data_IF_949684160916
#
_entry.id   IF_949684160916
#
_cell.length_a   1.000
_cell.length_b   1.000
_cell.length_c   1.000
_cell.angle_alpha   90.00
_cell.angle_beta   90.00
_cell.angle_gamma   90.00
#
_symmetry.space_group_name_H-M   'P 1'
#
loop_
_entity.id
_entity.type
_entity.pdbx_description
1 polymer ?
#
# COMPACT_ATOMS: atom_id res chain seq x y z
N UNK A 1 0.96 -12.43 -13.41
CA UNK A 1 1.45 -13.81 -12.44
C UNK A 1 0.96 -14.17 -11.27
N UNK A 2 0.10 -13.45 -10.55
CA UNK A 2 -0.41 -13.93 -9.42
C UNK A 2 -1.79 -15.09 -9.64
N UNK A 3 -2.30 -15.37 -10.56
CA UNK A 3 -3.24 -16.78 -11.16
C UNK A 3 -1.72 -18.27 -10.89
N UNK A 4 -0.81 -17.83 -10.65
CA UNK A 4 0.54 -18.58 -10.34
C UNK A 4 0.51 -18.83 -9.26
N UNK A 5 -0.05 -18.62 -8.06
CA UNK A 5 0.60 -18.58 -7.03
C UNK A 5 -0.94 -19.08 -6.31
N UNK A 6 -2.08 -18.69 -7.24
CA UNK A 6 -3.19 -19.64 -6.60
C UNK A 6 -3.32 -21.34 -7.33
N UNK A 7 -2.73 -21.86 -8.32
CA UNK A 7 -2.89 -22.31 -8.75
C UNK A 7 -1.68 -23.89 -8.36
N UNK A 8 -0.47 -23.02 -8.29
CA UNK A 8 0.64 -24.23 -8.05
C UNK A 8 1.09 -24.22 -6.44
N UNK A 9 1.02 -25.51 -6.18
CA UNK A 9 1.21 -25.88 -4.87
C UNK A 9 2.49 -26.20 -4.19
N UNK A 10 3.15 -26.15 -3.27
CA UNK A 10 4.95 -26.77 -3.32
C UNK A 10 4.72 -27.77 -2.46
N UNK A 11 4.61 -28.63 -3.01
CA UNK A 11 3.78 -30.52 -2.03
C UNK A 11 4.22 -30.16 -0.43
N UNK A 12 5.91 -29.70 -0.31
CA UNK A 12 6.53 -29.72 1.52
C UNK A 12 5.82 -28.63 1.89
N UNK A 13 5.86 -27.57 1.14
CA UNK A 13 5.77 -26.26 2.20
C UNK A 13 4.40 -25.64 2.11
N UNK A 14 3.88 -26.07 1.35
CA UNK A 14 2.23 -26.00 1.06
C UNK A 14 1.67 -24.59 -0.04
N UNK A 15 0.80 -24.11 0.09
CA UNK A 15 0.52 -22.98 -0.88
C UNK A 15 1.26 -21.63 -1.30
N UNK A 16 0.97 -20.86 0.39
CA UNK A 16 1.38 -20.02 0.53
C UNK A 16 2.83 -19.83 1.04
N UNK A 17 3.13 -20.60 2.00
CA UNK A 17 4.28 -20.30 2.84
C UNK A 17 5.49 -20.81 1.64
N UNK A 18 5.23 -21.87 0.91
CA UNK A 18 6.23 -22.12 -0.08
C UNK A 18 6.19 -21.03 -0.98
N UNK A 19 5.74 -20.27 -1.40
CA UNK A 19 5.68 -19.18 -2.51
C UNK A 19 6.18 -18.30 -1.91
N UNK A 20 5.86 -18.02 -0.54
CA UNK A 20 6.87 -17.30 0.07
C UNK A 20 8.13 -16.96 0.48
N UNK A 21 8.71 -18.68 0.46
CA UNK A 21 9.65 -18.62 1.10
C UNK A 21 10.56 -18.46 -0.62
N UNK A 22 9.92 -19.06 -1.73
CA UNK A 22 10.76 -19.28 -3.10
C UNK A 22 11.05 -17.60 -3.41
N UNK A 23 9.96 -16.84 -2.89
CA UNK A 23 10.37 -15.81 -3.42
C UNK A 23 11.27 -14.65 -2.71
N UNK A 24 11.18 -15.08 -1.23
CA UNK A 24 12.32 -14.41 -0.15
C UNK A 24 13.51 -15.05 -0.54
N UNK A 25 13.72 -16.08 -1.07
CA UNK A 25 15.13 -16.54 -1.61
C UNK A 25 15.26 -15.87 -2.65
N UNK A 26 14.95 -15.95 -3.60
CA UNK A 26 15.39 -15.13 -4.75
C UNK A 26 15.61 -13.60 -4.73
N UNK A 27 14.58 -12.75 -3.65
CA UNK A 27 14.98 -12.03 -3.34
C UNK A 27 16.26 -11.77 -2.79
N UNK A 28 16.60 -12.32 -1.96
CA UNK A 28 17.83 -12.27 -1.01
C UNK A 28 19.40 -12.20 -2.07
N UNK A 29 18.89 -13.68 -2.96
CA UNK A 29 19.92 -13.13 -4.00
C UNK A 29 20.28 -12.04 -4.92
N UNK A 30 19.27 -11.46 -5.06
CA UNK A 30 18.90 -10.61 -6.13
C UNK A 30 19.46 -9.20 -5.30
N UNK A 31 19.13 -9.10 -3.97
CA UNK A 31 19.63 -8.22 -3.17
C UNK A 31 21.16 -8.01 -3.20
N UNK A 32 21.78 -9.33 -2.47
CA UNK A 32 23.09 -9.73 -2.79
C UNK A 32 23.84 -9.23 -4.22
N UNK A 33 23.29 -9.90 -5.52
CA UNK A 33 24.00 -9.92 -6.34
C UNK A 33 23.76 -8.00 -6.55
N UNK A 34 22.68 -7.28 -6.26
CA UNK A 34 22.74 -6.18 -6.75
C UNK A 34 24.09 -5.13 -5.98
N UNK A 35 24.50 -5.52 -4.86
CA UNK A 35 25.29 -4.88 -4.18
C UNK A 35 26.68 -5.32 -4.09
N UNK A 36 27.12 -6.64 -5.16
CA UNK A 36 27.84 -7.05 -5.72
C UNK A 36 28.67 -5.97 -7.39
N UNK A 37 27.18 -5.73 -7.34
CA UNK A 37 27.77 -4.55 -8.59
C UNK A 37 28.09 -3.02 -8.59
N UNK A 38 28.86 -2.77 -9.38
CA UNK A 38 29.81 -1.68 -9.92
C UNK A 38 29.25 -0.76 -11.10
N UNK A 39 28.11 0.44 -10.45
CA UNK A 39 27.36 0.90 -11.59
C UNK A 39 28.00 1.39 -12.57
N UNK A 40 29.14 2.26 -11.91
CA UNK A 40 29.61 3.18 -13.02
C UNK A 40 30.37 2.23 -14.12
N UNK A 41 30.53 0.63 -13.71
CA UNK A 41 31.42 -0.18 -14.58
C UNK A 41 30.30 -0.89 -15.25
N UNK A 42 28.93 -1.36 -15.02
CA UNK A 42 28.14 -2.15 -15.74
C UNK A 42 26.61 -1.54 -14.95
N UNK A 43 26.02 -0.38 -15.73
CA UNK A 43 24.95 0.02 -15.57
C UNK A 43 23.97 -1.25 -15.78
N UNK A 44 24.32 -1.99 -17.24
CA UNK A 44 23.26 -2.73 -17.28
C UNK A 44 22.69 -4.07 -16.29
N UNK A 45 23.90 -4.49 -15.85
CA UNK A 45 23.66 -5.63 -14.73
C UNK A 45 22.62 -4.87 -13.41
N UNK A 46 23.12 -4.04 -13.20
CA UNK A 46 22.48 -3.11 -12.33
C UNK A 46 21.13 -2.88 -12.88
N UNK A 47 20.37 -2.63 -14.21
CA UNK A 47 19.31 -2.05 -14.05
C UNK A 47 18.33 -3.96 -14.06
N UNK A 48 19.21 -4.77 -14.53
CA UNK A 48 18.54 -5.98 -14.51
C UNK A 48 18.43 -6.57 -13.09
N UNK A 49 19.09 -6.71 -12.90
CA UNK A 49 19.30 -6.75 -10.87
C UNK A 49 18.10 -6.11 -10.23
N UNK A 50 18.08 -4.88 -10.37
CA UNK A 50 17.05 -4.31 -9.61
C UNK A 50 15.20 -4.61 -10.21
N UNK A 51 15.25 -4.98 -11.50
CA UNK A 51 14.20 -5.34 -12.27
C UNK A 51 14.40 -7.25 -11.77
N UNK A 52 14.59 -7.70 -11.38
CA UNK A 52 14.77 -8.98 -10.46
C UNK A 52 14.10 -8.69 -8.64
N UNK A 53 14.95 -7.77 -8.12
CA UNK A 53 14.65 -6.88 -6.60
C UNK A 53 13.21 -6.55 -6.87
N UNK A 54 12.68 -5.91 -7.83
CA UNK A 54 11.13 -5.25 -8.16
C UNK A 54 10.37 -6.36 -8.37
N UNK A 55 10.60 -7.22 -9.45
CA UNK A 55 9.55 -8.39 -9.51
C UNK A 55 9.50 -9.61 -8.10
N UNK A 56 10.48 -10.10 -7.45
CA UNK A 56 10.23 -10.78 -6.38
C UNK A 56 9.83 -10.44 -5.54
N UNK A 57 10.02 -8.72 -5.03
CA UNK A 57 9.59 -8.42 -4.26
C UNK A 57 7.90 -8.25 -4.02
N UNK A 58 7.78 -7.61 -5.79
CA UNK A 58 6.03 -7.63 -6.08
C UNK A 58 5.49 -9.05 -5.69
N UNK A 59 6.24 -10.12 -6.18
CA UNK A 59 5.84 -11.52 -5.93
C UNK A 59 5.52 -11.65 -4.67
N UNK A 60 6.53 -11.69 -4.13
CA UNK A 60 6.18 -11.62 -2.60
C UNK A 60 4.81 -10.84 -1.46
N UNK A 61 4.38 -9.85 -1.94
CA UNK A 61 3.79 -8.95 -1.67
C UNK A 61 2.36 -9.75 -1.96
N UNK A 62 2.28 -10.05 -3.09
CA UNK A 62 1.05 -10.50 -3.65
C UNK A 62 0.63 -11.80 -2.80
N UNK A 63 1.97 -12.26 -2.29
CA UNK A 63 1.58 -13.92 -1.79
C UNK A 63 1.44 -13.35 -0.04
N UNK A 64 2.08 -12.50 -0.13
CA UNK A 64 1.90 -12.18 2.13
C UNK A 64 0.55 -11.84 2.16
N UNK A 65 0.26 -10.90 1.29
CA UNK A 65 -1.07 -10.19 1.09
C UNK A 65 -2.24 -11.63 1.32
N UNK A 66 -2.26 -12.14 0.53
CA UNK A 66 -2.99 -13.98 0.22
C UNK A 66 -3.15 -14.54 1.44
N UNK A 67 -1.87 -14.67 2.05
CA UNK A 67 -1.55 -15.60 3.47
C UNK A 67 -1.89 -14.52 4.54
N UNK A 68 -2.01 -13.57 4.35
CA UNK A 68 -3.18 -12.50 5.92
C UNK A 68 -4.18 -12.40 5.19
N UNK A 69 -4.72 -12.86 4.27
CA UNK A 69 -6.42 -12.94 4.05
C UNK A 69 -6.88 -14.22 4.06
N UNK A 70 -6.07 -15.74 4.08
CA UNK A 70 -6.34 -16.75 4.61
C UNK A 70 -5.99 -17.05 5.98
N UNK A 71 -5.07 -16.20 6.42
CA UNK A 71 -4.78 -17.00 7.64
C UNK A 71 -5.94 -15.82 9.10
N UNK A 72 -6.64 -15.17 8.53
CA UNK A 72 -7.09 -14.61 9.21
C UNK A 72 -8.93 -14.55 9.14
N UNK A 73 -9.44 -14.69 9.97
CA UNK A 73 -10.92 -14.18 10.17
C UNK A 73 -11.37 -12.92 9.66
N UNK A 74 -12.49 -12.89 9.35
CA UNK A 74 -13.35 -11.59 8.92
C UNK A 74 -13.10 -10.16 9.37
N UNK A 75 -13.31 -10.51 10.82
CA UNK A 75 -13.53 -9.85 12.01
C UNK A 75 -11.93 -9.36 12.22
N UNK A 76 -10.75 -10.11 11.82
CA UNK A 76 -9.56 -10.43 12.42
C UNK A 76 -8.79 -9.06 11.15
N UNK A 77 -9.69 -9.20 10.20
CA UNK A 77 -8.50 -8.21 9.10
C UNK A 77 -8.24 -6.86 8.87
N UNK A 78 -9.16 -6.00 9.42
CA UNK A 78 -8.60 -4.86 10.40
C UNK A 78 -7.41 -4.40 11.39
N UNK A 79 -7.60 -5.70 12.35
CA UNK A 79 -6.02 -5.40 13.07
C UNK A 79 -4.70 -6.58 12.29
N UNK A 80 -5.11 -7.27 10.89
CA UNK A 80 -3.85 -7.91 10.27
C UNK A 80 -3.48 -6.81 9.23
N UNK A 81 -4.93 -6.02 8.80
CA UNK A 81 -3.84 -4.78 7.80
C UNK A 81 -3.44 -3.72 8.73
N UNK A 82 -3.91 -3.42 9.91
CA UNK A 82 -2.80 -2.17 10.69
C UNK A 82 -1.26 -3.13 11.01
N UNK A 83 -1.55 -3.79 11.62
CA UNK A 83 0.03 -5.21 11.42
C UNK A 83 0.66 -4.72 10.37
N UNK A 84 0.01 -4.77 9.62
CA UNK A 84 0.88 -5.38 8.01
C UNK A 84 1.91 -3.61 7.97
N UNK A 85 0.34 -2.73 7.72
CA UNK A 85 1.07 -0.94 7.43
C UNK A 85 1.91 -0.85 8.94
N UNK A 86 1.69 -1.19 9.73
CA UNK A 86 2.85 -0.72 10.68
C UNK A 86 4.36 -1.75 10.22
N UNK A 87 4.07 -2.83 9.60
CA UNK A 87 5.90 -3.61 9.17
C UNK A 87 6.30 -3.00 8.22
N UNK A 88 5.32 -2.83 7.41
CA UNK A 88 5.60 -2.16 5.75
C UNK A 88 5.84 -0.52 6.38
N UNK A 89 5.86 -0.09 7.14
CA UNK A 89 6.42 1.57 7.34
C UNK A 89 8.01 1.29 8.65
N UNK A 90 8.29 0.51 8.95
CA UNK A 90 9.53 -0.03 9.52
C UNK A 90 10.16 -0.44 8.32
N UNK A 91 9.90 -1.70 7.76
CA UNK A 91 10.70 -2.01 6.94
C UNK A 91 10.89 -0.71 6.00
N UNK A 92 10.13 0.42 5.53
CA UNK A 92 10.32 0.94 4.38
C UNK A 92 11.78 1.91 5.36
N UNK A 93 11.35 2.52 6.59
CA UNK A 93 12.56 3.53 7.64
C UNK A 93 13.44 2.50 7.88
N UNK A 94 13.71 1.20 7.62
CA UNK A 94 15.29 0.53 8.07
C UNK A 94 15.82 0.57 6.47
N UNK A 95 15.16 0.01 5.09
CA UNK A 95 15.95 0.25 4.16
C UNK A 95 16.58 1.39 4.25
N UNK A 96 14.91 2.53 3.57
CA UNK A 96 15.41 4.12 3.67
C UNK A 96 16.23 4.42 4.14
N UNK A 97 16.02 4.64 5.53
CA UNK A 97 17.25 5.65 6.56
C UNK A 97 18.15 5.10 7.11
N UNK A 98 18.05 3.86 7.44
CA UNK A 98 18.70 2.70 7.59
C UNK A 98 19.62 2.10 6.67
N UNK A 99 19.19 2.13 5.62
CA UNK A 99 20.68 2.33 4.21
C UNK A 99 21.18 3.14 4.46
N UNK A 100 21.07 4.48 4.44
CA UNK A 100 21.76 5.84 4.20
C UNK A 100 22.73 5.98 5.25
N UNK A 101 22.42 5.59 6.07
CA UNK A 101 22.90 5.64 7.60
C UNK A 101 24.08 4.96 7.27
N UNK A 102 23.66 3.39 7.07
CA UNK A 102 25.15 2.14 6.77
C UNK A 102 25.74 3.20 6.04
N UNK A 103 25.40 3.54 4.56
CA UNK A 103 26.11 3.90 3.70
C UNK A 103 26.90 4.51 3.94
N UNK A 104 26.77 5.78 4.89
CA UNK A 104 28.15 6.70 5.78
C UNK A 104 28.94 6.32 6.13
N UNK A 105 28.36 4.70 6.86
CA UNK A 105 29.59 3.98 7.99
C UNK A 105 30.28 3.05 7.12
N UNK A 106 30.00 2.44 5.69
CA UNK A 106 30.42 1.32 5.16
C UNK A 106 30.35 1.16 3.84
N UNK A 107 30.60 0.39 2.43
CA UNK A 107 30.46 0.53 1.25
C UNK A 107 29.68 0.04 1.13
N UNK A 108 28.55 0.37 0.05
CA UNK A 108 27.18 -0.09 -0.74
C UNK A 108 26.93 -1.52 -0.89
N UNK A 109 28.15 -2.27 -1.15
CA UNK A 109 28.05 -3.70 -0.94
C UNK A 109 28.10 -4.37 0.53
N UNK A 110 28.66 -3.91 1.41
CA UNK A 110 27.86 -4.35 2.59
C UNK A 110 27.08 -3.59 2.86
N UNK A 111 26.60 -2.61 2.88
CA UNK A 111 25.18 -2.19 3.26
C UNK A 111 23.75 -3.14 2.75
N UNK A 112 24.24 -3.34 1.36
CA UNK A 112 22.93 -4.15 1.02
C UNK A 112 23.16 -5.73 1.27
N UNK A 113 24.24 -6.36 1.80
CA UNK A 113 24.45 -7.79 2.19
C UNK A 113 23.34 -7.77 3.92
N UNK A 114 23.97 -6.49 4.45
CA UNK A 114 23.17 -6.39 5.89
C UNK A 114 21.67 -6.27 5.35
N UNK A 115 21.12 -5.91 4.56
CA UNK A 115 19.72 -5.79 3.79
C UNK A 115 19.16 -7.25 3.90
N UNK A 116 20.04 -7.92 2.98
CA UNK A 116 19.78 -9.31 2.75
C UNK A 116 19.81 -10.05 3.69
N UNK A 117 20.90 -10.23 4.67
CA UNK A 117 21.20 -10.78 6.34
C UNK A 117 19.28 -10.34 6.94
N UNK A 118 18.89 -9.53 6.89
CA UNK A 118 17.50 -9.04 8.01
C UNK A 118 16.61 -9.50 6.98
N UNK A 119 16.60 -9.98 5.52
CA UNK A 119 15.35 -10.86 5.55
C UNK A 119 15.84 -12.35 5.39
N UNK A 120 16.69 -12.76 6.21
CA UNK A 120 17.16 -14.18 6.62
C UNK A 120 15.78 -14.17 7.79
N UNK A 121 15.58 -13.15 8.66
CA UNK A 121 14.92 -13.16 9.46
C UNK A 121 13.50 -13.54 9.21
N UNK A 122 12.75 -13.13 8.15
CA UNK A 122 11.48 -12.89 7.16
C UNK A 122 11.75 -14.59 6.93
N UNK A 123 12.18 -14.95 6.26
CA UNK A 123 12.72 -16.65 6.12
C UNK A 123 12.54 -17.57 6.76
N UNK A 124 12.99 -17.55 8.66
CA UNK A 124 12.80 -18.51 9.68
C UNK A 124 11.49 -17.83 10.26
N UNK A 125 11.18 -16.77 10.56
CA UNK A 125 9.50 -16.27 10.62
C UNK A 125 8.07 -17.49 9.08
N UNK A 126 8.72 -17.48 8.34
CA UNK A 126 7.79 -18.05 7.18
C UNK A 126 8.13 -19.69 7.61
N UNK A 127 9.43 -20.33 7.91
CA UNK A 127 9.74 -21.07 8.40
C UNK A 127 8.31 -21.96 9.50
N UNK A 128 7.84 -20.74 10.17
CA UNK A 128 7.89 -21.38 11.97
C UNK A 128 6.10 -21.24 11.87
N UNK A 129 5.71 -20.37 10.52
CA UNK A 129 4.38 -20.18 10.67
C UNK A 129 3.61 -21.37 10.32
N UNK A 130 2.13 -20.89 10.42
CA UNK A 130 1.74 -21.91 9.93
C UNK A 130 0.84 -21.99 8.96
N UNK A 131 0.87 -22.88 7.77
CA UNK A 131 -0.01 -23.06 6.41
C UNK A 131 -1.28 -22.79 6.68
N UNK A 132 -2.24 -21.82 5.92
CA UNK A 132 -3.77 -21.30 5.95
C UNK A 132 -4.28 -22.44 5.45
N UNK A 133 -5.43 -22.64 5.71
CA UNK A 133 -6.28 -23.93 5.33
C UNK A 133 -6.61 -24.51 3.29
N UNK A 134 -6.16 -24.79 2.96
CA UNK A 134 -5.80 -25.24 1.83
C UNK A 134 -7.44 -25.12 1.21
N UNK A 135 -7.58 -24.40 -0.13
CA UNK A 135 -8.80 -24.29 -0.41
C UNK A 135 -8.60 -25.04 -1.69
N UNK A 136 -9.86 -25.55 -2.42
CA UNK A 136 -9.73 -26.05 -3.80
C UNK A 136 -8.61 -25.45 -5.06
N UNK A 137 -7.71 -25.88 -5.48
CA UNK A 137 -6.81 -25.49 -6.30
C UNK A 137 -7.47 -25.06 -7.91
N UNK A 138 -7.52 -24.38 -8.56
CA UNK A 138 -8.31 -24.61 -9.92
C UNK A 138 -7.83 -25.38 -10.59
N UNK A 139 -8.36 -26.46 -11.58
CA UNK A 139 -8.17 -26.84 -12.08
C UNK A 139 -7.17 -27.09 -13.59
N UNK A 140 -7.33 -25.98 -14.30
CA UNK A 140 -6.28 -25.03 -15.57
C UNK A 140 -5.80 -24.16 -15.05
N UNK A 141 -4.71 -23.39 -15.60
CA UNK A 141 -4.00 -22.45 -15.23
C UNK A 141 -5.27 -21.45 -15.91
N UNK A 142 -5.84 -21.68 -17.02
CA UNK A 142 -7.13 -20.53 -17.68
C UNK A 142 -7.99 -20.59 -16.58
N UNK A 143 -8.16 -21.44 -16.07
CA UNK A 143 -9.10 -21.53 -15.01
C UNK A 143 -8.78 -20.28 -13.46
N UNK A 144 -7.45 -20.64 -13.79
CA UNK A 144 -6.49 -19.95 -12.57
C UNK A 144 -6.74 -18.13 -12.92
N UNK A 145 -7.14 -17.98 -14.19
CA UNK A 145 -7.30 -16.68 -15.06
C UNK A 145 -8.51 -16.61 -14.63
N UNK A 146 -9.41 -16.88 -15.66
CA UNK A 146 -10.58 -16.50 -15.47
C UNK A 146 -11.84 -16.41 -14.47
N UNK A 147 -11.61 -17.73 -13.67
CA UNK A 147 -12.79 -17.95 -12.35
C UNK A 147 -12.68 -16.78 -11.89
N UNK A 148 -11.51 -16.50 -11.05
CA UNK A 148 -11.52 -15.11 -10.51
C UNK A 148 -12.47 -14.22 -10.41
N UNK A 149 -12.43 -13.65 -11.88
CA UNK A 149 -13.25 -12.48 -12.42
C UNK A 149 -14.80 -12.62 -12.58
N UNK A 150 -15.10 -14.23 -12.95
CA UNK A 150 -16.44 -14.81 -12.94
C UNK A 150 -17.44 -14.77 -11.97
N UNK A 151 -16.01 -15.51 -10.64
CA UNK A 151 -16.61 -15.57 -9.48
C UNK A 151 -16.70 -14.54 -8.78
N UNK A 152 -16.04 -13.62 -8.78
CA UNK A 152 -16.47 -11.69 -8.17
C UNK A 152 -17.79 -11.40 -8.71
N UNK A 153 -17.95 -11.31 -9.96
CA UNK A 153 -18.96 -10.55 -10.64
C UNK A 153 -19.93 -11.78 -10.01
N UNK A 154 -20.00 -13.17 -10.01
CA UNK A 154 -21.11 -13.94 -9.34
C UNK A 154 -21.66 -13.83 -8.45
N UNK A 155 -20.72 -13.66 -7.63
CA UNK A 155 -20.50 -13.41 -6.09
C UNK A 155 -21.50 -12.28 -5.37
N UNK A 156 -20.99 -10.76 -6.30
CA UNK A 156 -21.42 -9.88 -5.74
C UNK A 156 -22.99 -9.38 -6.67
N UNK A 157 -22.66 -9.95 -7.83
CA UNK A 157 -24.28 -9.58 -9.04
C UNK A 157 -25.52 -10.10 -8.12
N UNK A 158 -26.39 -9.53 -8.64
CA UNK A 158 -27.60 -9.92 -8.09
C UNK A 158 -28.27 -11.44 -8.69
N UNK A 159 -28.47 -12.56 -8.11
CA UNK A 159 -28.67 -13.66 -8.78
C UNK A 159 -29.79 -13.04 -9.53
N UNK A 160 -30.82 -12.72 -9.29
CA UNK A 160 -32.30 -12.52 -9.49
C UNK A 160 -32.33 -11.59 -10.86
N UNK A 161 -31.69 -10.63 -10.99
CA UNK A 161 -31.54 -9.44 -12.24
C UNK A 161 -30.38 -9.46 -12.58
N UNK A 162 -29.35 -10.10 -12.79
CA UNK A 162 -28.17 -10.16 -13.57
C UNK A 162 -27.47 -8.89 -13.29
N UNK A 163 -27.98 -8.06 -12.30
CA UNK A 163 -27.46 -6.68 -11.68
C UNK A 163 -25.80 -6.88 -11.45
N UNK A 164 -25.10 -5.90 -12.67
CA UNK A 164 -23.65 -6.56 -13.10
C UNK A 164 -23.34 -4.90 -12.00
N UNK A 165 -24.15 -4.09 -11.55
CA UNK A 165 -23.92 -2.72 -11.19
C UNK A 165 -23.14 -2.66 -9.92
N UNK A 166 -23.32 -3.72 -8.99
CA UNK A 166 -22.79 -4.30 -7.18
C UNK A 166 -21.16 -4.11 -7.79
N UNK A 167 -20.98 -5.33 -8.52
CA UNK A 167 -19.00 -5.53 -8.90
C UNK A 167 -18.88 -4.44 -9.16
N UNK A 168 -19.74 -3.29 -9.99
CA UNK A 168 -18.81 -2.80 -10.68
C UNK A 168 -18.75 -1.27 -9.92
N UNK A 169 -19.62 -1.09 -8.78
CA UNK A 169 -19.95 0.00 -7.63
C UNK A 169 -18.53 -0.32 -6.87
N UNK A 170 -18.32 -1.61 -6.40
CA UNK A 170 -17.04 -2.37 -5.78
C UNK A 170 -16.19 -1.52 -5.96
N UNK A 171 -15.73 -1.80 -7.23
CA UNK A 171 -14.55 -1.28 -8.23
C UNK A 171 -14.36 -0.19 -8.19
N UNK A 172 -15.22 0.77 -8.58
CA UNK A 172 -15.11 1.97 -8.74
C UNK A 172 -15.13 2.85 -6.81
N UNK A 173 -15.96 1.87 -6.34
CA UNK A 173 -15.27 2.45 -5.26
C UNK A 173 -13.40 2.28 -5.22
N UNK A 174 -12.88 1.47 -4.88
CA UNK A 174 -11.98 1.22 -4.76
C UNK A 174 -11.22 2.00 -5.74
N UNK A 175 -11.19 2.79 -7.10
CA UNK A 175 -10.64 3.21 -7.55
C UNK A 175 -10.38 4.53 -6.86
N UNK A 176 -12.00 5.06 -7.07
CA UNK A 176 -11.78 6.56 -6.13
C UNK A 176 -11.48 6.96 -4.51
N UNK A 177 -11.72 5.92 -3.85
CA UNK A 177 -11.99 6.56 -1.91
C UNK A 177 -10.53 6.98 -2.04
N UNK A 178 -8.78 6.86 -2.59
CA UNK A 178 -8.07 7.55 -2.21
C UNK A 178 -7.76 8.52 -2.96
N UNK A 179 -8.21 8.72 -4.39
CA UNK A 179 -7.90 10.07 -5.32
C UNK A 179 -7.60 11.46 -4.91
N UNK A 180 -8.27 11.70 -3.70
CA UNK A 180 -8.60 12.86 -3.34
C UNK A 180 -7.44 13.70 -2.66
N UNK A 181 -7.08 12.20 -2.19
CA UNK A 181 -5.60 11.98 -0.61
C UNK A 181 -4.47 11.80 -1.74
N UNK A 182 -4.12 11.36 -2.54
CA UNK A 182 -3.28 11.08 -3.71
C UNK A 182 -3.18 12.53 -4.61
N UNK A 183 -3.96 13.00 -4.68
CA UNK A 183 -3.56 14.35 -5.33
C UNK A 183 -3.18 15.17 -4.79
N UNK A 184 -3.48 15.18 -3.76
CA UNK A 184 -3.06 16.36 -3.04
C UNK A 184 -1.56 16.16 -2.26
N UNK A 185 -1.25 15.16 -2.41
CA UNK A 185 -0.21 14.40 -1.97
C UNK A 185 1.43 14.29 -2.81
N UNK A 186 0.23 14.51 -4.48
CA UNK A 186 1.58 14.32 -5.47
C UNK A 186 2.32 15.15 -5.68
N UNK A 187 1.61 16.55 -5.27
CA UNK A 187 2.16 18.28 -5.11
C UNK A 187 2.87 18.66 -3.62
N UNK A 188 2.78 17.95 -2.70
CA UNK A 188 2.80 18.54 -1.82
C UNK A 188 4.75 18.90 -0.79
N UNK A 189 5.34 18.22 -1.70
CA UNK A 189 6.34 18.95 -1.16
C UNK A 189 6.72 20.08 -2.23
N UNK A 190 6.24 20.52 -3.86
CA UNK A 190 6.11 21.36 -3.83
C UNK A 190 5.51 22.55 -3.37
N UNK A 191 4.58 22.51 -2.87
CA UNK A 191 3.77 23.51 -2.34
C UNK A 191 4.63 23.59 -0.85
N UNK A 192 4.81 23.09 -0.34
CA UNK A 192 5.92 23.44 0.85
C UNK A 192 6.89 24.21 0.18
N UNK A 193 7.64 24.00 -0.46
CA UNK A 193 8.69 24.78 -0.98
C UNK A 193 8.14 26.01 -1.50
N UNK A 194 6.89 26.42 -2.52
CA UNK A 194 6.26 27.55 -2.62
C UNK A 194 5.70 28.35 -0.86
N UNK A 195 5.63 28.11 -0.54
CA UNK A 195 5.08 28.73 1.07
C UNK A 195 6.08 28.78 2.08
N UNK A 196 7.30 28.53 1.61
CA UNK A 196 8.76 29.05 1.70
C UNK A 196 9.29 28.05 3.23
N UNK A 197 8.80 26.92 3.07
CA UNK A 197 9.34 26.06 3.84
C UNK A 197 10.56 25.60 3.98
N UNK A 198 11.60 25.52 4.84
CA UNK A 198 13.01 24.80 4.55
C UNK A 198 12.98 23.30 4.19
N UNK A 199 14.25 23.06 3.90
CA UNK A 199 14.19 21.27 3.34
C UNK A 199 14.18 20.94 4.77
N UNK A 200 14.88 21.27 5.64
CA UNK A 200 14.99 20.38 6.87
C UNK A 200 13.51 20.50 7.43
N UNK A 201 12.89 22.32 7.71
CA UNK A 201 11.79 21.72 8.16
C UNK A 201 10.29 20.87 7.77
N UNK A 202 10.45 20.70 5.99
CA UNK A 202 9.48 20.09 5.53
C UNK A 202 10.55 18.08 6.14
N UNK A 203 11.70 18.24 6.34
CA UNK A 203 12.01 16.71 6.80
C UNK A 203 11.77 16.22 8.16
N UNK A 204 11.79 17.65 8.53
CA UNK A 204 11.81 17.03 10.37
C UNK A 204 9.84 16.90 10.72
N UNK A 205 9.29 17.86 9.84
CA UNK A 205 7.72 18.09 10.27
C UNK A 205 7.38 17.21 9.58
N UNK A 206 7.11 16.53 8.20
CA UNK A 206 6.33 16.34 6.91
C UNK A 206 6.77 14.80 7.27
N UNK A 207 8.68 14.59 7.22
CA UNK A 207 8.65 13.20 6.84
C UNK A 207 8.80 12.15 8.21
N UNK A 208 8.76 13.03 9.31
CA UNK A 208 8.82 12.49 10.94
C UNK A 208 8.28 12.41 11.40
N UNK A 209 7.59 13.45 11.75
CA UNK A 209 6.07 13.80 12.33
C UNK A 209 5.11 13.41 11.45
N UNK A 210 4.80 13.07 10.66
CA UNK A 210 3.88 12.61 9.19
C UNK A 210 3.82 10.99 9.75
N UNK A 211 4.99 10.92 9.96
CA UNK A 211 5.05 8.60 9.63
C UNK A 211 4.88 8.65 10.86
N UNK A 212 5.20 9.17 11.90
CA UNK A 212 4.07 8.81 13.62
C UNK A 212 3.07 9.13 13.45
N UNK A 213 2.38 10.23 13.01
CA UNK A 213 0.80 10.33 12.63
C UNK A 213 0.44 9.35 12.09
N UNK A 214 0.53 8.44 11.13
CA UNK A 214 -0.09 7.53 10.31
C UNK A 214 0.33 6.31 10.59
N UNK A 215 1.61 5.62 11.27
CA UNK A 215 1.80 4.89 12.49
C UNK A 215 0.64 5.20 13.67
N UNK A 216 0.54 6.01 14.39
CA UNK A 216 -0.71 6.54 15.27
C UNK A 216 -2.21 5.98 14.53
N UNK A 217 -2.40 6.66 13.58
CA UNK A 217 -3.44 6.58 13.16
C UNK A 217 -3.78 5.08 12.31
N UNK A 218 -2.78 4.59 12.04
CA UNK A 218 -3.06 3.09 11.48
C UNK A 218 -3.67 2.31 12.69
N UNK A 219 -2.94 2.03 13.81
CA UNK A 219 -3.39 1.87 14.79
C UNK A 219 -4.38 2.01 15.72
N UNK A 220 -4.94 3.25 15.85
CA UNK A 220 -6.42 4.18 15.87
C UNK A 220 -6.83 3.35 15.03
N UNK A 221 -6.83 3.78 13.83
CA UNK A 221 -7.81 2.98 12.85
C UNK A 221 -8.68 1.63 12.80
N UNK A 222 -7.21 0.56 13.36
CA UNK A 222 -7.82 -0.96 13.48
C UNK A 222 -8.66 -0.98 14.85
N UNK A 223 -8.20 -0.33 15.50
CA UNK A 223 -8.70 -0.47 16.94
C UNK A 223 -10.05 -0.05 16.69
N UNK A 224 -10.42 1.68 16.37
CA UNK A 224 -11.72 1.46 15.52
C UNK A 224 -13.09 1.52 15.45
N UNK A 225 -12.56 0.24 14.04
CA UNK A 225 -12.79 -0.77 13.03
C UNK A 225 -13.37 -1.42 13.44
N UNK A 226 -12.39 -2.18 14.83
CA UNK A 226 -13.23 -3.27 15.81
C UNK A 226 -14.55 -3.05 16.03
N UNK A 227 -14.73 -1.83 16.86
CA UNK A 227 -16.07 -1.77 17.37
C UNK A 227 -16.69 -0.98 16.81
N UNK A 228 -16.76 -0.15 15.52
CA UNK A 228 -17.83 0.67 15.07
C UNK A 228 -17.97 -0.15 13.47
N UNK A 229 -17.91 -0.93 13.68
CA UNK A 229 -17.37 -1.81 12.45
C UNK A 229 -16.41 -1.44 11.01
N UNK A 230 -16.20 -2.39 10.13
CA UNK A 230 -15.70 -1.91 8.91
C UNK A 230 -16.54 -0.77 8.05
N UNK A 231 -17.41 -1.11 7.43
CA UNK A 231 -18.29 0.08 6.69
C UNK A 231 -18.27 1.27 7.81
N UNK A 232 -18.88 1.25 8.11
CA UNK A 232 -18.72 2.94 9.25
C UNK A 232 -17.39 3.58 9.28
N UNK A 233 -16.41 2.61 9.99
CA UNK A 233 -15.08 2.84 10.20
C UNK A 233 -14.62 3.80 7.74
N UNK A 234 -14.81 2.91 7.15
CA UNK A 234 -14.42 4.03 5.87
C UNK A 234 -15.32 4.99 5.13
N UNK A 235 -16.75 5.12 5.71
CA UNK A 235 -17.14 6.44 5.53
C UNK A 235 -16.33 7.59 6.39
N UNK A 236 -16.24 7.00 7.74
CA UNK A 236 -16.04 8.07 8.84
C UNK A 236 -14.82 8.76 8.89
N UNK A 237 -14.02 7.52 8.38
CA UNK A 237 -12.39 7.81 8.02
C UNK A 237 -12.37 8.88 6.71
N UNK A 238 -13.19 8.56 5.90
CA UNK A 238 -13.18 8.86 4.08
C UNK A 238 -13.69 10.38 4.83
N UNK A 239 -14.50 10.90 5.69
CA UNK A 239 -14.98 11.93 5.66
C UNK A 239 -13.88 12.46 6.98
N UNK A 240 -13.58 12.13 7.81
CA UNK A 240 -12.01 12.78 8.52
C UNK A 240 -10.98 12.87 7.59
N UNK A 241 -10.87 11.68 6.20
CA UNK A 241 -9.69 12.74 5.11
C UNK A 241 -10.08 13.73 4.72
N UNK A 242 -11.45 13.61 3.98
CA UNK A 242 -11.63 14.65 3.08
C UNK A 242 -11.27 16.28 4.36
N UNK A 243 -12.32 16.33 4.97
CA UNK A 243 -11.59 17.16 6.17
C UNK A 243 -10.16 17.80 6.60
N UNK A 244 -9.08 16.83 6.71
CA UNK A 244 -7.93 17.02 7.20
C UNK A 244 -7.38 17.77 5.39
N UNK A 245 -7.91 17.16 4.28
CA UNK A 245 -7.06 17.73 3.03
C UNK A 245 -7.08 19.02 3.34
N UNK A 246 -8.63 19.77 3.48
CA UNK A 246 -8.89 20.92 3.80
C UNK A 246 -8.08 22.09 4.24
N UNK A 247 -7.33 21.41 5.45
CA UNK A 247 -6.02 21.73 6.07
C UNK A 247 -5.03 22.35 5.05
N UNK A 248 -4.80 21.92 4.24
CA UNK A 248 -3.73 22.22 3.31
C UNK A 248 -3.82 24.02 2.26
N UNK A 249 -5.51 23.49 2.19
CA UNK A 249 -6.03 24.96 1.57
C UNK A 249 -6.07 25.95 3.04
N UNK A 250 -6.14 25.83 3.92
CA UNK A 250 -5.72 26.45 5.40
C UNK A 250 -4.26 27.10 5.12
N UNK A 251 -3.40 26.09 4.51
CA UNK A 251 -2.39 26.47 5.01
C UNK A 251 -2.02 27.30 3.53
N UNK A 252 -2.52 27.31 2.47
CA UNK A 252 -2.08 27.40 1.65
C UNK A 252 -2.40 29.74 1.71
N UNK A 253 -3.03 29.79 2.33
CA UNK A 253 -3.72 31.29 2.39
C UNK A 253 -3.47 31.87 3.84
N UNK A 254 -2.62 30.93 4.88
CA UNK A 254 -2.11 31.28 6.06
C UNK A 254 -0.34 31.77 5.94
N UNK A 255 -0.06 32.87 6.56
CA UNK A 255 1.46 32.87 6.75
C UNK A 255 1.94 32.21 7.46
N UNK A 256 3.64 31.87 6.77
CA UNK A 256 4.08 30.95 7.19
C UNK A 256 4.51 30.16 8.32
N UNK A 257 3.65 29.59 9.34
CA UNK A 257 3.92 28.83 10.62
C UNK A 257 4.24 27.33 10.80
N UNK A 258 5.35 27.13 11.34
CA UNK A 258 5.83 25.74 11.31
C UNK A 258 4.73 24.74 12.41
N UNK A 259 3.85 25.61 13.35
CA UNK A 259 3.07 24.92 14.53
C UNK A 259 1.64 24.60 13.36
N UNK A 260 0.80 25.62 12.41
CA UNK A 260 0.28 25.47 11.48
C UNK A 260 0.60 24.06 10.46
N UNK A 261 1.84 23.98 10.10
CA UNK A 261 1.97 23.00 9.18
C UNK A 261 2.26 21.50 9.91
N UNK A 262 2.82 21.47 11.68
CA UNK A 262 2.54 20.68 11.99
C UNK A 262 1.20 19.59 12.04
N UNK A 263 0.44 20.73 12.54
CA UNK A 263 -1.19 20.63 13.16
C UNK A 263 -1.44 19.43 11.80
N UNK A 264 -1.42 20.58 10.52
CA UNK A 264 -1.84 20.01 9.24
C UNK A 264 -1.45 18.82 8.69
N UNK A 265 -0.34 18.26 8.45
CA UNK A 265 0.59 17.13 8.40
C UNK A 265 0.04 16.12 9.37
N UNK A 266 -0.03 16.25 11.11
CA UNK A 266 -0.61 15.49 12.02
C UNK A 266 -1.90 15.01 11.43
N UNK A 267 -3.01 16.26 11.21
CA UNK A 267 -4.39 15.58 11.29
C UNK A 267 -4.47 15.02 10.17
N UNK A 268 -3.92 15.39 8.68
CA UNK A 268 -3.90 14.48 7.39
C UNK A 268 -3.23 13.14 7.49
N UNK A 269 -1.84 12.83 8.09
CA UNK A 269 -1.66 11.52 7.73
C UNK A 269 -1.89 10.76 8.88
N UNK A 270 -2.72 11.24 10.17
CA UNK A 270 -3.95 10.19 10.68
C UNK A 270 -4.69 9.70 10.48
N UNK A 271 -5.57 11.00 9.72
CA UNK A 271 -6.65 10.53 8.85
C UNK A 271 -6.19 9.60 7.70
N UNK A 272 -5.03 9.58 7.33
CA UNK A 272 -4.77 8.98 5.93
C UNK A 272 -4.19 7.24 6.39
N UNK A 273 -3.50 7.42 7.67
CA UNK A 273 -3.37 5.66 8.50
C UNK A 273 -4.58 4.80 8.59
N UNK A 274 -5.23 5.87 9.26
CA UNK A 274 -7.37 5.50 9.66
C UNK A 274 -7.23 4.74 8.71
N UNK A 275 -7.30 5.82 6.97
CA UNK A 275 -8.65 5.26 6.24
C UNK A 275 -7.87 3.77 5.70
N UNK A 276 -6.58 4.26 5.50
CA UNK A 276 -5.67 3.08 4.74
C UNK A 276 -5.87 1.67 5.49
N UNK A 277 -6.12 1.40 6.77
CA UNK A 277 -6.13 0.32 7.26
C UNK A 277 -7.60 -0.16 6.99
N UNK A 278 -8.64 0.35 7.17
CA UNK A 278 -9.91 0.49 6.70
C UNK A 278 -9.81 -0.64 5.38
N UNK A 279 -9.56 0.70 4.43
CA UNK A 279 -9.85 0.48 3.44
C UNK A 279 -9.06 -1.11 2.30
N UNK A 280 -7.90 -1.03 3.15
CA UNK A 280 -6.80 -2.71 2.96
C UNK A 280 -7.83 -3.72 3.61
N UNK A 281 -8.11 -3.62 4.39
CA UNK A 281 -9.31 -4.69 5.07
C UNK A 281 -10.73 -4.70 4.12
N UNK A 282 -10.80 -4.09 3.74
CA UNK A 282 -12.49 -3.89 2.85
C UNK A 282 -12.25 -4.76 1.91
N UNK A 283 -10.77 -4.38 0.78
CA UNK A 283 -9.93 -5.45 -0.03
C UNK A 283 -10.33 -6.41 -0.28
N UNK A 284 -9.40 -6.77 1.65
CA UNK A 284 -9.60 -7.91 1.77
C UNK A 284 -10.81 -8.95 2.23
N UNK A 285 -12.18 -8.43 2.63
CA UNK A 285 -13.22 -8.89 2.95
C UNK A 285 -13.86 -9.19 1.48
N UNK A 286 -13.71 -8.07 0.25
CA UNK A 286 -14.05 -8.37 -1.06
C UNK A 286 -13.32 -10.08 -1.68
N UNK A 287 -12.46 -9.94 -1.34
CA UNK A 287 -11.29 -10.96 -1.93
C UNK A 287 -12.16 -12.70 -1.61
N UNK A 288 -11.96 -13.68 -2.63
CA UNK A 288 -12.11 -15.03 -2.39
C UNK A 288 -11.15 -15.68 -1.58
N UNK A 289 -11.37 -16.32 -0.67
CA UNK A 289 -10.18 -17.08 -0.12
C UNK A 289 -9.51 -18.69 -1.45
N UNK A 290 -10.19 -19.02 -2.05
CA UNK A 290 -10.73 -19.76 -3.02
C UNK A 290 -9.08 -19.49 -3.97
N UNK A 291 -9.43 -17.75 -4.47
CA UNK A 291 -7.86 -16.65 -5.66
C UNK A 291 -7.74 -15.38 -5.52
N UNK A 292 -7.46 -15.85 -4.08
CA UNK A 292 -7.14 -14.75 -3.12
C UNK A 292 -6.07 -13.90 -3.39
N UNK A 293 -4.94 -14.46 -4.14
CA UNK A 293 -3.67 -14.19 -4.96
C UNK A 293 -4.44 -13.15 -5.91
N UNK A 294 -4.80 -13.97 -6.88
CA UNK A 294 -5.57 -13.07 -8.55
C UNK A 294 -6.25 -11.95 -7.88
N UNK A 295 -7.18 -11.47 -6.88
CA UNK A 295 -8.54 -11.33 -6.41
C UNK A 295 -7.75 -9.79 -5.84
N UNK A 296 -7.25 -10.21 -5.00
CA UNK A 296 -6.45 -8.95 -4.28
C UNK A 296 -5.53 -8.11 -4.83
N UNK A 297 -4.45 -8.94 -5.68
CA UNK A 297 -3.70 -8.64 -6.58
C UNK A 297 -4.74 -7.54 -7.53
N UNK A 298 -5.19 -7.68 -8.07
CA UNK A 298 -6.31 -7.36 -9.30
C UNK A 298 -6.86 -5.53 -7.82
N UNK A 299 -7.61 -6.15 -7.22
CA UNK A 299 -7.78 -4.73 -6.68
C UNK A 299 -6.87 -4.16 -6.24
N UNK A 300 -5.49 -4.29 -5.13
CA UNK A 300 -4.62 -3.32 -5.25
C UNK A 300 -4.15 -2.80 -6.57
N UNK A 301 -3.66 -3.42 -7.10
CA UNK A 301 -3.66 -2.43 -8.74
C UNK A 301 -4.66 -1.60 -9.37
N UNK A 302 -5.75 -1.63 -9.00
CA UNK A 302 -6.53 -0.61 -9.05
C UNK A 302 -7.16 0.28 -8.23
N UNK A 303 -6.39 -0.12 -7.16
CA UNK A 303 -6.34 1.11 -5.90
C UNK A 303 -5.02 1.85 -6.19
N UNK A 304 -3.89 1.29 -6.66
CA UNK A 304 -2.54 2.03 -7.43
C UNK A 304 -3.35 3.32 -8.50
N UNK A 305 -4.18 3.13 -9.29
CA UNK A 305 -4.41 3.31 -10.41
C UNK A 305 -4.61 4.90 -10.62
N UNK A 306 -5.38 5.83 -9.34
CA UNK A 306 -5.35 7.58 -9.23
C UNK A 306 -3.93 7.97 -8.98
N UNK A 307 -3.22 6.92 -8.25
CA UNK A 307 -1.91 7.75 -8.22
C UNK A 307 -0.53 7.93 -10.22
N UNK A 308 -1.31 7.05 -11.09
CA UNK A 308 -0.71 7.20 -12.36
C UNK A 308 -1.25 8.08 -12.96
N UNK A 309 -2.71 7.93 -12.49
CA UNK A 309 -3.90 8.53 -13.55
C UNK A 309 -4.28 9.90 -13.40
N UNK A 310 -4.06 10.40 -12.17
CA UNK A 310 -4.84 11.78 -11.85
C UNK A 310 -4.20 12.23 -11.34
N UNK A 311 -2.40 12.14 -11.06
CA UNK A 311 -1.43 12.48 -10.06
C UNK A 311 -1.33 13.69 -11.61
N UNK A 312 -1.17 12.63 -12.72
CA UNK A 312 -0.13 13.61 -14.01
C UNK A 312 -0.97 15.10 -14.16
N UNK A 313 -2.24 15.38 -14.29
CA UNK A 313 -3.45 16.62 -14.03
C UNK A 313 -3.03 17.63 -12.93
N UNK A 314 -2.58 17.46 -11.98
CA UNK A 314 -2.46 17.90 -10.53
C UNK A 314 -1.40 19.31 -10.76
N UNK A 315 -0.29 19.56 -12.20
CA UNK A 315 0.37 20.49 -12.16
C UNK A 315 -0.81 21.47 -12.95
N UNK A 316 -1.35 21.17 -13.83
CA UNK A 316 -2.30 21.61 -14.60
C UNK A 316 -3.41 22.37 -13.74
N UNK A 317 -3.88 21.74 -12.68
CA UNK A 317 -4.60 22.14 -11.95
C UNK A 317 -4.32 23.25 -10.96
N UNK A 318 -3.23 22.61 -10.46
CA UNK A 318 -2.56 23.82 -9.65
C UNK A 318 -2.15 25.69 -10.26
N UNK A 319 -1.57 25.28 -11.40
CA UNK A 319 -1.43 26.59 -12.59
C UNK A 319 -2.83 27.06 -12.60
N UNK A 320 -3.94 26.39 -12.66
CA UNK A 320 -5.51 27.05 -13.45
C UNK A 320 -5.94 27.81 -11.90
N UNK A 321 -5.93 27.27 -10.98
CA UNK A 321 -6.82 27.46 -9.84
C UNK A 321 -6.11 27.84 -8.95
N UNK A 322 -4.66 27.48 -8.64
CA UNK A 322 -4.01 28.01 -7.22
C UNK A 322 -4.15 27.25 -5.95
N UNK A 323 -2.83 27.42 -5.34
CA UNK A 323 -3.38 25.91 -3.88
C UNK A 323 -4.22 26.42 -3.41
N UNK A 324 -4.81 26.56 -2.97
CA UNK A 324 -6.11 27.02 -2.32
C UNK A 324 -7.49 26.47 -2.47
N UNK A 325 -7.51 26.76 -3.96
CA UNK A 325 -8.70 26.38 -4.47
C UNK A 325 -8.34 24.56 -5.19
N UNK A 326 -7.14 24.05 -5.41
CA UNK A 326 -6.26 22.82 -5.46
C UNK A 326 -6.52 21.79 -4.14
N UNK A 327 -6.70 22.31 -2.97
CA UNK A 327 -6.83 21.10 -2.51
C UNK A 327 -8.15 21.24 -1.89
N UNK A 328 -9.16 22.29 -1.73
CA UNK A 328 -10.43 22.46 -1.83
C UNK A 328 -11.13 21.16 -2.87
N UNK A 329 -10.23 21.27 -4.30
CA UNK A 329 -10.69 20.39 -5.28
C UNK A 329 -10.53 18.93 -5.09
N UNK A 330 -9.29 19.15 -4.01
CA UNK A 330 -8.64 17.64 -3.84
C UNK A 330 -9.95 16.70 -2.51
N UNK A 331 -9.90 17.43 -1.58
CA UNK A 331 -11.11 17.37 -0.62
C UNK A 331 -12.12 17.20 -1.18
N UNK A 332 -12.95 18.09 -2.07
CA UNK A 332 -14.39 17.79 -2.87
C UNK A 332 -14.77 16.08 -3.30
N UNK A 333 -13.35 15.87 -4.04
CA UNK A 333 -13.10 14.99 -5.17
C UNK A 333 -13.97 13.50 -4.43
N UNK A 334 -13.15 13.44 -2.83
CA UNK A 334 -13.11 12.60 -2.31
C UNK A 334 -14.85 11.76 -1.87
N UNK A 335 -15.48 12.87 -2.06
CA UNK A 335 -17.39 12.64 -1.52
C UNK A 335 -17.77 11.94 -2.21
N UNK A 336 -17.61 11.06 -3.98
CA UNK A 336 -18.29 10.76 -4.82
C UNK A 336 -18.21 9.04 -4.31
N UNK A 337 -17.17 8.86 -3.79
CA UNK A 337 -16.52 7.44 -3.00
C UNK A 337 -17.18 6.92 -1.79
N UNK A 338 -17.66 8.39 -0.58
CA UNK A 338 -18.14 8.11 0.49
C UNK A 338 -19.73 7.85 0.34
#
# INVERSE_FOLDING_TARGET
>A
WAPIFDRYVISKLGRRRGWILITQVLLIFSIIGLGMTNPAMNAANVALLAIFVTFFSASQDIVIDAYRRESLSDNEQVLGASSYVLGYRIGMLSAGAGGLILADLMSYQFVYLIMALVMIGGVLITLIADEPVNFSEPSTFLDAVRNPFVEFFKRHGDSINNNISIPILILLFILLYKVGDTMAHSLSTNFYLEMGYTKTEIGTVVKVFGLMATLVGAFIGGLLSIKIGLYKSLISFGIFQAIATLGFSVLAVSAKSLMLLASVITLENLAAGMGYTAYLAFIANMTNKQFTATQFALMTAIMSLPRTLFSGSSGFLVESLGWENYFIFCSLIAFPAL
#
